data_IF_605206891833
#
_entry.id   IF_605206891833
#
_cell.length_a   1.000
_cell.length_b   1.000
_cell.length_c   1.000
_cell.angle_alpha   90.00
_cell.angle_beta   90.00
_cell.angle_gamma   90.00
#
_symmetry.space_group_name_H-M   'P 1'
#
loop_
_entity.id
_entity.type
_entity.pdbx_description
1 polymer ?
#
# COMPACT_ATOMS: atom_id res chain seq x y z
N UNK A 1 -14.24 -28.40 55.04
CA UNK A 1 -14.62 -29.38 54.16
C UNK A 1 -14.51 -28.61 52.39
N UNK A 2 -13.25 -29.18 52.00
CA UNK A 2 -12.64 -29.75 50.89
C UNK A 2 -13.97 -30.61 49.77
N UNK A 3 -13.91 -30.41 48.37
CA UNK A 3 -13.95 -29.65 47.55
C UNK A 3 -15.11 -30.28 46.10
N UNK A 4 -15.64 -29.12 45.71
CA UNK A 4 -16.28 -29.09 44.95
C UNK A 4 -15.88 -28.94 43.17
N UNK A 5 -15.01 -30.48 43.13
CA UNK A 5 -14.63 -30.22 41.13
C UNK A 5 -15.71 -30.68 40.55
N UNK A 6 -15.98 -29.72 39.50
CA UNK A 6 -16.86 -29.71 38.10
C UNK A 6 -15.99 -28.87 37.22
N UNK A 7 -15.92 -30.15 36.03
CA UNK A 7 -15.32 -29.77 34.36
C UNK A 7 -15.60 -30.84 33.69
N UNK A 8 -15.58 -30.94 32.60
CA UNK A 8 -16.19 -30.23 31.90
C UNK A 8 -17.48 -30.70 30.66
N UNK A 9 -18.34 -30.59 30.54
CA UNK A 9 -19.15 -31.06 29.12
C UNK A 9 -18.22 -31.12 27.61
N UNK A 10 -17.93 -31.91 27.14
CA UNK A 10 -17.67 -32.20 26.09
C UNK A 10 -18.90 -32.29 25.03
N UNK A 11 -19.07 -32.07 24.03
CA UNK A 11 -19.90 -32.68 23.10
C UNK A 11 -19.51 -33.65 22.59
N UNK A 12 -20.06 -34.86 21.82
CA UNK A 12 -20.03 -36.05 21.83
C UNK A 12 -19.78 -36.46 19.69
N UNK A 13 -18.81 -36.15 19.15
CA UNK A 13 -18.78 -36.55 17.63
C UNK A 13 -19.97 -37.57 17.28
N UNK A 14 -20.84 -37.01 16.59
CA UNK A 14 -22.03 -37.84 15.75
C UNK A 14 -21.14 -38.67 14.60
N UNK A 15 -21.33 -40.04 15.45
CA UNK A 15 -21.43 -41.16 13.77
C UNK A 15 -22.63 -41.84 13.02
N UNK A 16 -22.17 -41.79 12.07
CA UNK A 16 -23.25 -42.87 10.93
C UNK A 16 -24.16 -41.33 9.93
N UNK A 17 -23.43 -41.93 8.99
CA UNK A 17 -24.56 -42.92 7.98
C UNK A 17 -23.33 -43.75 6.78
N UNK A 18 -23.14 -44.76 6.61
CA UNK A 18 -22.31 -45.43 5.90
C UNK A 18 -23.72 -45.64 5.09
N UNK A 19 -24.24 -45.59 3.55
CA UNK A 19 -25.04 -46.10 2.59
C UNK A 19 -25.22 -47.65 2.76
N UNK A 20 -26.03 -48.03 1.95
CA UNK A 20 -26.15 -49.70 2.29
C UNK A 20 -25.96 -49.79 0.77
N UNK A 21 -25.38 -51.29 0.94
CA UNK A 21 -24.84 -52.11 -0.11
C UNK A 21 -26.30 -53.02 -0.96
N UNK A 22 -26.57 -52.07 -2.02
CA UNK A 22 -27.17 -52.92 -2.82
C UNK A 22 -26.81 -54.12 -3.88
N UNK A 23 -27.17 -55.14 -3.25
CA UNK A 23 -26.73 -56.33 -4.10
C UNK A 23 -28.07 -56.21 -4.90
N UNK A 24 -28.04 -55.75 -6.29
CA UNK A 24 -28.79 -55.60 -7.39
C UNK A 24 -28.37 -57.04 -8.14
N UNK A 25 -28.93 -57.96 -8.66
CA UNK A 25 -28.44 -58.94 -9.52
C UNK A 25 -28.52 -58.73 -11.13
N UNK A 26 -27.83 -59.28 -11.82
CA UNK A 26 -28.04 -58.78 -13.19
C UNK A 26 -29.02 -59.13 -13.81
N UNK A 27 -29.32 -58.24 -14.64
CA UNK A 27 -31.02 -58.46 -15.33
C UNK A 27 -30.86 -59.26 -16.95
N UNK A 28 -31.68 -60.18 -16.73
CA UNK A 28 -31.51 -60.92 -17.67
C UNK A 28 -31.92 -60.43 -19.34
N UNK A 29 -30.26 -60.76 -20.19
CA UNK A 29 -30.54 -60.27 -21.05
C UNK A 29 -31.92 -59.95 -22.29
N UNK A 30 -32.39 -59.03 -22.47
CA UNK A 30 -33.69 -58.46 -23.08
C UNK A 30 -32.87 -58.48 -24.33
N UNK A 31 -33.62 -58.29 -25.77
CA UNK A 31 -33.09 -58.66 -27.05
C UNK A 31 -32.63 -57.28 -27.40
N UNK A 32 -31.65 -57.41 -28.32
CA UNK A 32 -31.29 -56.59 -29.16
C UNK A 32 -32.56 -55.82 -30.05
N UNK A 33 -33.19 -54.49 -29.63
CA UNK A 33 -33.56 -53.48 -30.97
C UNK A 33 -32.64 -52.19 -31.04
N UNK A 34 -32.47 -53.13 -31.85
CA UNK A 34 -31.48 -51.53 -32.57
C UNK A 34 -32.04 -50.49 -33.27
N UNK A 35 -31.92 -49.81 -32.41
CA UNK A 35 -32.40 -48.44 -33.41
C UNK A 35 -31.98 -47.97 -34.64
N UNK A 36 -33.03 -48.30 -35.45
CA UNK A 36 -32.15 -48.37 -36.92
C UNK A 36 -32.41 -46.66 -37.49
N UNK A 37 -31.19 -46.55 -37.36
CA UNK A 37 -30.97 -45.14 -38.08
C UNK A 37 -31.58 -43.74 -38.15
N UNK A 38 -31.18 -42.89 -36.97
CA UNK A 38 -31.56 -41.84 -37.00
C UNK A 38 -30.78 -40.47 -37.23
N UNK A 39 -29.68 -41.23 -37.92
CA UNK A 39 -28.43 -40.48 -37.70
C UNK A 39 -28.32 -39.81 -39.17
N UNK A 40 -28.96 -39.42 -40.15
CA UNK A 40 -28.73 -38.90 -41.66
C UNK A 40 -29.20 -37.60 -40.95
N UNK A 41 -30.69 -37.06 -40.39
CA UNK A 41 -30.45 -36.05 -40.55
C UNK A 41 -30.54 -34.94 -39.21
N UNK A 42 -29.32 -35.32 -38.51
CA UNK A 42 -28.81 -34.35 -37.89
C UNK A 42 -27.85 -33.93 -38.51
N UNK A 43 -26.93 -34.74 -38.93
CA UNK A 43 -25.75 -34.35 -39.17
C UNK A 43 -26.14 -33.18 -40.48
N UNK A 44 -27.09 -32.89 -41.31
CA UNK A 44 -27.44 -32.61 -42.17
C UNK A 44 -28.55 -30.89 -41.52
N UNK A 45 -28.81 -31.12 -40.53
CA UNK A 45 -29.21 -29.84 -39.58
C UNK A 45 -28.16 -28.94 -39.12
N UNK A 46 -26.72 -29.80 -38.85
CA UNK A 46 -25.64 -29.05 -38.36
C UNK A 46 -24.38 -28.18 -39.54
N UNK A 47 -24.80 -28.73 -40.78
CA UNK A 47 -24.60 -28.20 -42.39
C UNK A 47 -25.47 -27.22 -42.16
N UNK A 48 -26.13 -26.62 -42.05
CA UNK A 48 -26.79 -25.81 -42.39
C UNK A 48 -27.35 -24.69 -41.27
N UNK A 49 -26.60 -24.49 -40.21
CA UNK A 49 -26.11 -23.13 -39.65
C UNK A 49 -25.32 -22.73 -40.26
N UNK A 50 -25.45 -21.30 -40.54
CA UNK A 50 -24.89 -20.39 -41.34
C UNK A 50 -23.61 -20.19 -39.97
N UNK A 51 -22.74 -21.05 -40.35
CA UNK A 51 -21.40 -20.35 -39.70
C UNK A 51 -21.25 -19.07 -40.12
N UNK A 52 -21.39 -18.27 -38.69
CA UNK A 52 -20.39 -16.70 -39.02
C UNK A 52 -19.01 -16.71 -40.02
N UNK A 53 -19.66 -16.15 -41.47
CA UNK A 53 -18.28 -16.02 -41.98
C UNK A 53 -18.09 -14.90 -41.53
N UNK A 54 -17.82 -14.85 -40.76
CA UNK A 54 -16.72 -13.83 -39.97
C UNK A 54 -15.28 -13.99 -41.15
N UNK A 55 -15.27 -13.34 -42.34
CA UNK A 55 -13.75 -13.43 -42.60
C UNK A 55 -13.78 -12.30 -41.95
N UNK A 56 -12.72 -12.57 -40.80
CA UNK A 56 -11.99 -12.03 -40.44
C UNK A 56 -10.96 -11.56 -41.63
N UNK A 57 -11.18 -10.63 -41.89
CA UNK A 57 -10.36 -9.68 -43.11
C UNK A 57 -8.36 -9.82 -42.27
N UNK A 58 -7.63 -10.89 -42.21
CA UNK A 58 -6.53 -10.42 -41.59
C UNK A 58 -5.89 -9.21 -41.91
N UNK A 59 -5.89 -8.50 -40.51
CA UNK A 59 -5.44 -6.85 -40.55
C UNK A 59 -4.10 -7.22 -41.32
N UNK A 60 -4.67 -5.98 -42.41
CA UNK A 60 -3.34 -5.62 -43.39
C UNK A 60 -2.61 -5.00 -42.68
N UNK A 61 -1.28 -6.01 -42.08
CA UNK A 61 -0.42 -5.45 -41.57
C UNK A 61 0.59 -4.42 -42.06
N UNK A 62 0.06 -2.91 -41.85
CA UNK A 62 1.06 -1.92 -42.28
C UNK A 62 2.57 -2.01 -41.94
N UNK A 63 3.30 -2.88 -42.72
CA UNK A 63 4.78 -2.73 -42.19
C UNK A 63 5.72 -1.62 -41.78
N UNK A 64 5.16 -0.80 -42.14
CA UNK A 64 5.47 0.61 -42.02
C UNK A 64 5.44 1.22 -40.60
N UNK A 65 4.19 1.01 -40.26
CA UNK A 65 3.98 1.31 -38.68
C UNK A 65 4.93 0.05 -37.61
N UNK A 66 4.73 -0.58 -38.00
CA UNK A 66 5.82 -2.16 -37.30
C UNK A 66 7.29 -0.98 -36.79
N UNK A 67 8.00 -1.14 -38.02
CA UNK A 67 9.11 -0.68 -38.44
C UNK A 67 9.23 0.73 -37.33
N UNK A 68 8.51 1.51 -37.85
CA UNK A 68 8.85 2.95 -36.88
C UNK A 68 8.65 2.68 -35.31
N UNK A 69 7.72 1.63 -35.14
CA UNK A 69 7.77 1.11 -33.67
C UNK A 69 8.83 0.83 -33.16
N UNK A 70 9.60 -0.01 -33.82
CA UNK A 70 10.80 -0.77 -33.74
C UNK A 70 11.90 0.18 -33.78
N UNK A 71 12.14 1.01 -34.49
CA UNK A 71 12.98 2.20 -34.58
C UNK A 71 12.75 2.82 -33.27
N UNK A 72 11.78 3.34 -32.70
CA UNK A 72 11.19 3.94 -31.35
C UNK A 72 11.54 3.42 -30.28
N UNK A 73 11.60 2.15 -29.81
CA UNK A 73 12.00 1.24 -29.25
C UNK A 73 13.06 1.29 -28.94
N UNK A 74 14.24 1.04 -30.06
CA UNK A 74 15.61 0.99 -30.11
C UNK A 74 16.17 2.43 -29.81
N UNK A 75 15.60 3.71 -30.14
CA UNK A 75 15.85 4.88 -29.95
C UNK A 75 15.79 5.38 -28.31
N UNK A 76 14.81 4.65 -27.93
CA UNK A 76 14.14 4.53 -26.78
C UNK A 76 15.37 3.85 -25.18
N UNK A 77 15.23 2.78 -25.38
CA UNK A 77 16.35 1.96 -25.17
C UNK A 77 17.89 2.35 -24.94
N UNK A 78 18.00 2.84 -26.07
CA UNK A 78 19.33 3.08 -26.53
C UNK A 78 20.08 4.75 -25.78
N UNK A 79 19.03 5.62 -25.84
CA UNK A 79 19.15 6.54 -24.84
C UNK A 79 19.38 6.37 -23.30
N UNK A 80 18.23 4.85 -22.60
CA UNK A 80 18.60 4.47 -21.85
C UNK A 80 19.88 4.22 -21.32
N UNK A 81 20.22 3.73 -22.00
CA UNK A 81 21.69 2.75 -21.72
C UNK A 81 22.78 3.54 -21.97
N UNK A 82 22.49 4.48 -22.76
CA UNK A 82 23.73 5.98 -22.64
C UNK A 82 23.53 6.34 -21.32
N UNK A 83 22.59 6.96 -20.83
CA UNK A 83 21.95 7.09 -19.78
C UNK A 83 22.85 6.07 -18.16
N UNK A 84 22.41 4.96 -18.39
CA UNK A 84 22.91 4.25 -17.85
C UNK A 84 24.19 4.31 -17.71
N UNK A 85 25.04 4.73 -18.86
CA UNK A 85 26.47 4.85 -19.14
C UNK A 85 27.40 5.75 -18.47
N UNK A 86 26.77 7.23 -19.10
CA UNK A 86 27.03 8.52 -18.66
C UNK A 86 26.82 9.22 -17.16
N UNK A 87 25.48 8.81 -17.05
CA UNK A 87 24.73 9.82 -15.73
C UNK A 87 25.36 8.87 -14.63
N UNK A 88 25.28 10.09 -13.43
CA UNK A 88 25.59 9.66 -12.37
C UNK A 88 24.93 8.83 -11.48
N UNK A 89 25.16 8.33 -10.30
CA UNK A 89 25.12 6.78 -9.78
C UNK A 89 23.17 7.44 -9.43
N UNK A 90 22.80 8.16 -9.42
CA UNK A 90 21.44 8.48 -9.25
C UNK A 90 20.35 8.42 -10.78
N UNK A 91 20.79 9.03 -11.39
CA UNK A 91 20.36 8.61 -12.96
C UNK A 91 20.12 7.62 -13.27
N UNK A 92 21.69 6.99 -13.55
CA UNK A 92 22.11 5.46 -13.44
C UNK A 92 20.70 4.26 -12.69
N UNK A 93 20.46 4.89 -11.52
CA UNK A 93 19.18 4.15 -11.00
C UNK A 93 17.96 4.45 -11.71
N UNK A 94 17.54 5.78 -11.99
CA UNK A 94 16.24 6.03 -12.54
C UNK A 94 16.56 5.49 -13.91
N UNK A 95 17.35 5.58 -14.48
CA UNK A 95 17.43 4.44 -15.68
C UNK A 95 16.99 3.27 -16.39
N UNK A 96 17.49 2.36 -15.15
CA UNK A 96 17.38 1.19 -14.56
C UNK A 96 15.62 1.21 -14.63
N UNK A 97 15.41 1.85 -13.61
CA UNK A 97 13.91 1.98 -13.66
C UNK A 97 12.84 2.07 -14.38
N UNK A 98 13.39 3.18 -15.00
CA UNK A 98 12.55 3.50 -16.37
C UNK A 98 12.74 2.66 -17.38
N UNK A 99 13.40 2.15 -17.75
CA UNK A 99 14.11 0.92 -18.53
C UNK A 99 12.60 0.21 -18.34
N UNK A 100 12.22 -0.47 -17.33
CA UNK A 100 11.76 -1.47 -16.37
C UNK A 100 10.34 -1.28 -16.78
N UNK A 101 9.83 0.02 -16.28
CA UNK A 101 8.73 0.63 -16.22
C UNK A 101 8.31 0.49 -17.62
N UNK A 102 8.87 1.37 -18.51
CA UNK A 102 8.85 1.60 -20.36
C UNK A 102 8.83 -0.03 -20.74
N UNK A 103 9.13 -0.86 -20.62
CA UNK A 103 8.80 -2.27 -21.29
C UNK A 103 7.52 -2.54 -20.45
N UNK A 104 7.73 -2.42 -19.55
CA UNK A 104 5.70 -2.92 -19.06
C UNK A 104 4.75 -1.76 -19.38
N UNK A 105 4.67 -0.82 -19.34
CA UNK A 105 4.42 0.66 -19.95
C UNK A 105 3.76 -0.01 -21.83
N UNK A 106 4.73 -0.78 -22.42
CA UNK A 106 5.00 -0.51 -23.76
C UNK A 106 4.22 -2.48 -23.99
N UNK A 107 4.60 -3.32 -23.11
CA UNK A 107 3.53 -4.37 -22.93
C UNK A 107 2.01 -3.72 -22.72
N UNK A 108 1.51 -2.95 -21.82
CA UNK A 108 0.71 -3.06 -21.26
C UNK A 108 -0.41 -1.89 -21.96
N UNK A 109 0.32 -0.71 -22.81
CA UNK A 109 -0.06 0.51 -23.38
C UNK A 109 -0.55 1.32 -22.52
N UNK A 110 -0.76 2.68 -23.27
CA UNK A 110 -0.87 3.65 -22.23
C UNK A 110 -2.38 3.89 -21.63
N UNK A 111 -3.31 3.24 -22.23
CA UNK A 111 -4.62 3.51 -21.61
C UNK A 111 -4.53 2.10 -20.83
N UNK A 112 -4.61 1.11 -21.01
CA UNK A 112 -4.51 0.05 -19.13
C UNK A 112 -3.59 0.35 -18.65
N UNK A 113 -1.94 1.03 -18.89
CA UNK A 113 -1.58 1.35 -17.92
C UNK A 113 -2.10 2.94 -16.94
N UNK A 114 -2.51 3.94 -18.14
CA UNK A 114 -3.12 5.00 -17.01
C UNK A 114 -4.16 4.15 -16.43
N UNK A 115 -5.10 3.66 -16.27
CA UNK A 115 -6.06 3.35 -16.02
C UNK A 115 -5.71 2.16 -14.19
N UNK A 116 -4.55 1.66 -14.77
CA UNK A 116 -4.03 0.80 -13.78
C UNK A 116 -3.85 1.80 -12.66
N UNK A 117 -3.16 2.94 -12.72
CA UNK A 117 -2.13 3.74 -12.44
C UNK A 117 -3.40 4.82 -11.16
N UNK A 118 -4.68 5.27 -12.10
CA UNK A 118 -5.86 5.60 -11.86
C UNK A 118 -6.66 4.64 -10.49
N UNK A 119 -6.95 3.53 -11.34
CA UNK A 119 -7.39 2.31 -10.55
C UNK A 119 -6.79 1.97 -9.50
N UNK A 120 -5.29 2.19 -9.10
CA UNK A 120 -4.75 2.12 -7.88
C UNK A 120 -4.38 3.36 -6.97
N UNK A 121 -4.70 4.59 -7.64
CA UNK A 121 -5.19 5.56 -6.48
C UNK A 121 -6.72 5.96 -6.14
N UNK A 122 -7.67 5.85 -6.97
CA UNK A 122 -9.07 4.94 -6.54
C UNK A 122 -9.00 3.95 -5.58
N UNK A 123 -7.93 3.04 -5.68
CA UNK A 123 -8.15 1.78 -4.70
C UNK A 123 -7.59 2.09 -3.30
N UNK A 124 -6.91 2.69 -3.01
CA UNK A 124 -6.04 3.32 -1.36
C UNK A 124 -6.99 4.41 -1.35
N UNK A 125 -7.40 5.79 -2.36
CA UNK A 125 -8.40 6.43 -1.57
C UNK A 125 -9.81 5.49 -1.14
N UNK A 126 -10.51 4.87 -2.11
CA UNK A 126 -11.88 4.22 -1.53
C UNK A 126 -11.30 3.13 -0.60
N UNK A 127 -10.25 2.40 -0.45
CA UNK A 127 -9.79 1.59 0.75
C UNK A 127 -9.65 2.02 2.14
N UNK A 128 -9.17 3.41 1.52
CA UNK A 128 -8.44 4.11 3.29
C UNK A 128 -10.41 4.96 3.68
N UNK A 129 -11.29 5.66 2.70
CA UNK A 129 -12.25 6.04 2.55
C UNK A 129 -13.26 5.24 3.22
N UNK A 130 -13.37 4.06 2.80
CA UNK A 130 -14.72 2.96 2.83
C UNK A 130 -14.09 1.67 3.34
N UNK A 131 -12.88 1.61 3.12
CA UNK A 131 -12.80 -0.30 3.35
C UNK A 131 -12.26 0.52 5.35
N UNK A 132 -11.85 1.32 6.10
CA UNK A 132 -11.49 1.57 7.53
C UNK A 132 -13.24 1.34 8.11
N UNK A 133 -13.93 1.73 7.42
CA UNK A 133 -15.86 2.01 8.45
C UNK A 133 -15.85 0.38 8.10
N UNK A 134 -15.84 -0.22 7.02
CA UNK A 134 -16.24 -1.48 6.04
C UNK A 134 -15.29 -2.60 7.44
N UNK A 135 -13.97 -2.42 7.33
CA UNK A 135 -13.67 -3.26 8.45
C UNK A 135 -14.16 -2.92 10.54
N UNK A 136 -14.25 -1.66 10.28
CA UNK A 136 -14.60 -1.74 11.70
C UNK A 136 -16.27 -1.94 12.23
N UNK A 137 -16.87 -2.19 10.87
CA UNK A 137 -18.03 -3.04 11.15
C UNK A 137 -17.92 -4.42 11.21
N UNK A 138 -17.16 -5.39 9.91
CA UNK A 138 -17.00 -6.31 10.05
C UNK A 138 -16.86 -6.85 11.31
N UNK A 139 -15.42 -5.73 12.25
CA UNK A 139 -14.99 -6.29 13.34
C UNK A 139 -15.79 -6.05 14.40
N UNK A 140 -17.24 -5.80 14.61
CA UNK A 140 -17.93 -5.45 15.66
C UNK A 140 -18.55 -6.17 15.66
N UNK A 141 -18.41 -7.34 14.38
CA UNK A 141 -19.57 -8.41 14.11
C UNK A 141 -18.93 -10.07 14.63
N UNK A 142 -17.74 -9.42 13.99
CA UNK A 142 -17.04 -11.01 14.07
C UNK A 142 -16.02 -10.81 15.23
N UNK A 143 -15.47 -9.90 15.75
CA UNK A 143 -14.19 -9.46 16.47
C UNK A 143 -14.28 -10.63 18.30
N UNK A 144 -15.93 -10.50 18.49
CA UNK A 144 -15.89 -10.90 19.54
C UNK A 144 -15.67 -12.55 19.62
N UNK A 145 -15.91 -13.22 18.46
CA UNK A 145 -15.38 -14.70 18.45
C UNK A 145 -14.07 -15.10 17.82
N UNK A 146 -13.70 -14.05 17.50
CA UNK A 146 -12.00 -14.99 16.69
C UNK A 146 -10.41 -14.05 17.61
N UNK A 147 -10.99 -13.03 18.04
CA UNK A 147 -9.86 -12.00 18.92
C UNK A 147 -9.40 -11.08 18.29
N UNK A 148 -9.99 -10.81 17.26
CA UNK A 148 -9.45 -9.86 15.79
C UNK A 148 -9.87 -8.78 16.47
N UNK A 149 -9.06 -7.75 17.41
CA UNK A 149 -9.91 -6.56 17.92
C UNK A 149 -8.75 -5.39 17.02
N UNK A 150 -8.98 -4.50 17.07
CA UNK A 150 -8.18 -3.26 16.29
C UNK A 150 -7.34 -3.02 15.11
N UNK A 151 -6.44 -3.23 14.56
CA UNK A 151 -5.89 -2.55 13.17
C UNK A 151 -6.36 -3.96 12.30
N UNK A 152 -6.44 -5.14 12.72
CA UNK A 152 -6.50 -6.25 11.61
C UNK A 152 -7.89 -6.19 11.05
N UNK A 153 -8.95 -5.88 11.55
CA UNK A 153 -10.37 -5.73 10.58
C UNK A 153 -10.36 -4.69 9.72
N UNK A 154 -9.56 -3.83 10.06
CA UNK A 154 -9.36 -2.64 9.29
C UNK A 154 -8.78 -2.66 7.81
N UNK A 155 -7.66 -3.07 8.19
CA UNK A 155 -6.80 -4.44 6.84
C UNK A 155 -7.21 -4.90 5.95
N UNK A 156 -8.49 -5.75 7.22
CA UNK A 156 -8.82 -6.79 5.68
C UNK A 156 -10.14 -6.14 4.78
N UNK A 157 -10.76 -4.70 5.85
CA UNK A 157 -11.90 -4.19 5.10
C UNK A 157 -10.99 -3.20 3.93
N UNK A 158 -10.01 -2.42 4.17
CA UNK A 158 -9.15 -1.93 3.31
C UNK A 158 -8.99 -3.13 2.18
N UNK A 159 -8.33 -4.49 2.07
CA UNK A 159 -7.57 -5.12 1.23
C UNK A 159 -9.22 -5.82 0.78
N UNK A 160 -10.07 -5.63 1.20
CA UNK A 160 -11.89 -5.99 0.29
C UNK A 160 -12.07 -4.90 -0.74
N UNK A 161 -12.26 -4.01 -0.18
CA UNK A 161 -11.95 -2.44 -1.02
C UNK A 161 -11.15 -2.56 -2.41
N UNK A 162 -10.51 -2.49 -1.51
CA UNK A 162 -8.85 -2.31 -3.04
C UNK A 162 -9.40 -3.72 -4.25
N UNK A 163 -9.78 -5.02 -3.52
CA UNK A 163 -9.49 -6.26 -4.28
C UNK A 163 -11.08 -5.85 -5.13
N UNK A 164 -11.88 -5.15 -4.67
CA UNK A 164 -13.32 -4.90 -5.77
C UNK A 164 -12.95 -3.79 -6.53
N UNK A 165 -12.03 -2.63 -6.38
CA UNK A 165 -11.13 -1.65 -7.10
C UNK A 165 -10.94 -2.49 -8.25
N UNK A 166 -9.89 -3.50 -7.63
CA UNK A 166 -9.00 -4.23 -8.89
C UNK A 166 -10.41 -5.10 -9.77
N UNK A 167 -11.08 -5.43 -9.29
CA UNK A 167 -11.87 -5.98 -10.37
C UNK A 167 -12.54 -5.28 -10.88
N UNK A 168 -13.30 -3.99 -10.65
CA UNK A 168 -13.95 -3.04 -11.83
C UNK A 168 -13.07 -2.58 -12.87
N UNK A 169 -11.76 -2.27 -12.45
CA UNK A 169 -10.72 -1.49 -13.42
C UNK A 169 -10.36 -2.75 -14.48
N UNK A 170 -10.11 -4.15 -13.81
CA UNK A 170 -10.08 -5.29 -14.77
C UNK A 170 -10.95 -5.45 -15.63
N UNK A 171 -11.65 -5.42 -15.48
CA UNK A 171 -13.20 -5.75 -16.28
C UNK A 171 -13.01 -4.31 -17.28
N UNK A 172 -13.28 -3.06 -16.63
CA UNK A 172 -13.29 -1.68 -18.05
C UNK A 172 -12.06 -2.17 -18.84
N UNK A 173 -10.69 -2.74 -17.97
CA UNK A 173 -9.65 -3.09 -19.10
C UNK A 173 -9.97 -4.04 -20.57
N UNK A 174 -10.40 -5.18 -20.02
CA UNK A 174 -11.15 -6.14 -20.56
C UNK A 174 -12.01 -5.37 -21.91
N UNK A 175 -13.17 -4.47 -21.83
CA UNK A 175 -13.96 -3.83 -22.48
C UNK A 175 -13.24 -2.86 -23.45
N UNK A 176 -12.02 -1.94 -23.05
CA UNK A 176 -11.24 -1.34 -23.71
C UNK A 176 -10.69 -2.19 -24.90
N UNK A 177 -9.85 -3.02 -24.56
CA UNK A 177 -8.86 -4.20 -25.36
C UNK A 177 -9.58 -4.33 -26.17
N UNK A 178 -10.64 -4.95 -26.28
CA UNK A 178 -11.90 -5.45 -26.95
C UNK A 178 -11.97 -4.70 -28.40
N UNK A 179 -12.26 -3.01 -27.60
CA UNK A 179 -12.44 -2.01 -29.03
C UNK A 179 -11.38 -1.68 -29.67
N UNK A 180 -10.23 -1.91 -29.04
CA UNK A 180 -8.93 -1.32 -29.45
C UNK A 180 -8.44 -1.74 -30.23
N UNK A 181 -8.74 -3.48 -30.93
CA UNK A 181 -8.43 -4.52 -31.55
C UNK A 181 -8.49 -4.26 -33.12
N UNK A 182 -9.37 -3.59 -33.38
CA UNK A 182 -9.88 -2.90 -34.55
C UNK A 182 -8.65 -1.72 -35.47
N UNK A 183 -8.32 -1.47 -34.72
CA UNK A 183 -7.32 0.16 -34.72
C UNK A 183 -5.80 0.11 -34.72
N UNK A 184 -4.98 -0.05 -35.93
CA UNK A 184 -3.94 -0.60 -35.28
C UNK A 184 -2.84 0.57 -35.61
N UNK A 185 -3.14 1.75 -36.25
CA UNK A 185 -3.14 2.81 -35.62
C UNK A 185 -2.69 3.44 -34.41
N UNK A 186 -3.95 3.80 -33.87
CA UNK A 186 -4.07 3.50 -31.98
C UNK A 186 -3.57 2.42 -31.60
N UNK A 187 -3.00 1.64 -31.79
CA UNK A 187 -2.37 0.30 -31.05
C UNK A 187 -0.76 0.87 -30.76
N UNK A 188 -0.49 1.18 -32.51
CA UNK A 188 0.66 1.67 -32.54
C UNK A 188 0.96 3.19 -31.26
N UNK A 189 0.34 3.83 -31.56
CA UNK A 189 0.28 5.22 -30.36
C UNK A 189 0.32 4.76 -29.32
N UNK A 190 -1.20 4.02 -28.40
CA UNK A 190 -1.03 3.40 -27.12
C UNK A 190 0.22 2.83 -26.65
N UNK A 191 0.99 1.78 -27.24
CA UNK A 191 2.68 1.43 -26.89
C UNK A 191 3.52 2.59 -26.96
N UNK A 192 3.32 3.26 -27.36
CA UNK A 192 4.69 4.22 -27.44
C UNK A 192 4.05 5.55 -26.36
N UNK A 193 2.77 5.93 -26.50
CA UNK A 193 2.58 6.60 -25.21
C UNK A 193 2.57 5.82 -23.64
N UNK A 194 2.30 4.59 -23.81
CA UNK A 194 2.50 3.66 -22.47
C UNK A 194 3.83 3.68 -22.40
N UNK A 195 5.04 3.25 -22.99
CA UNK A 195 6.15 3.24 -22.76
C UNK A 195 7.09 4.86 -22.05
N UNK A 196 6.48 5.90 -22.75
CA UNK A 196 6.87 7.04 -22.14
C UNK A 196 6.23 7.36 -20.45
N UNK A 197 4.82 6.58 -20.54
CA UNK A 197 4.19 7.16 -18.88
C UNK A 197 5.15 5.94 -18.13
N UNK A 198 5.46 4.99 -18.88
CA UNK A 198 6.11 4.21 -18.03
C UNK A 198 7.97 4.56 -17.74
N UNK A 199 8.33 5.57 -18.51
CA UNK A 199 9.39 6.12 -18.35
C UNK A 199 9.31 7.25 -17.45
N UNK A 200 8.45 7.84 -17.41
CA UNK A 200 7.70 9.04 -16.32
C UNK A 200 7.53 8.31 -14.92
N UNK A 201 7.19 7.18 -14.96
CA UNK A 201 6.45 6.53 -13.40
C UNK A 201 8.08 6.43 -12.81
N UNK A 202 8.60 5.13 -13.86
CA UNK A 202 10.20 5.32 -13.05
C UNK A 202 11.10 5.70 -12.57
N UNK A 203 10.67 7.42 -12.91
CA UNK A 203 11.93 8.57 -12.92
C UNK A 203 10.79 9.03 -11.63
N UNK A 204 9.97 9.12 -11.24
CA UNK A 204 8.97 9.64 -10.31
C UNK A 204 8.95 8.85 -9.50
N UNK A 205 9.13 7.24 -9.66
CA UNK A 205 9.49 6.70 -7.94
C UNK A 205 10.54 6.60 -7.68
N UNK A 206 11.33 6.58 -8.78
CA UNK A 206 13.11 7.11 -8.09
C UNK A 206 13.12 8.31 -7.52
N UNK A 207 12.43 9.31 -7.65
CA UNK A 207 12.41 10.53 -7.12
C UNK A 207 11.44 10.33 -5.88
N UNK A 208 10.57 9.63 -5.74
CA UNK A 208 9.98 9.69 -4.58
C UNK A 208 10.58 8.69 -3.23
N UNK A 209 11.20 7.83 -4.02
CA UNK A 209 12.51 6.99 -3.28
C UNK A 209 13.28 8.01 -2.63
N UNK A 210 14.36 8.72 -3.06
CA UNK A 210 15.00 9.55 -2.88
C UNK A 210 14.50 10.77 -1.75
N UNK A 211 13.00 11.26 -2.25
CA UNK A 211 12.34 12.26 -1.52
C UNK A 211 12.56 11.72 0.12
N UNK A 212 12.03 10.21 0.36
CA UNK A 212 11.52 9.56 1.17
C UNK A 212 12.78 8.85 1.81
N UNK A 213 14.10 9.23 1.49
CA UNK A 213 15.11 9.03 1.99
C UNK A 213 16.01 10.34 2.77
N UNK A 214 15.74 11.59 1.82
CA UNK A 214 16.26 12.67 2.07
C UNK A 214 15.35 12.99 3.20
N UNK A 215 14.46 13.02 3.20
CA UNK A 215 13.24 13.33 4.36
C UNK A 215 13.55 12.82 5.72
N UNK A 216 14.07 11.64 5.87
CA UNK A 216 14.05 10.81 7.07
C UNK A 216 15.75 10.44 7.56
N UNK A 217 16.55 11.79 6.79
CA UNK A 217 18.06 11.23 6.87
C UNK A 217 18.63 11.10 8.28
N UNK A 218 18.02 11.86 8.68
CA UNK A 218 17.94 12.26 10.49
C UNK A 218 17.81 10.37 11.29
N UNK A 219 16.57 10.40 11.74
CA UNK A 219 16.10 9.36 12.31
C UNK A 219 16.22 7.78 11.51
N UNK A 220 16.74 8.14 10.31
CA UNK A 220 17.45 6.56 9.87
C UNK A 220 18.89 6.74 10.48
N UNK A 221 20.08 7.82 10.30
CA UNK A 221 21.04 7.52 10.74
C UNK A 221 21.29 7.06 12.19
N UNK A 222 20.41 7.58 13.07
CA UNK A 222 20.79 6.85 14.47
C UNK A 222 19.99 5.70 14.82
N UNK A 223 19.06 4.86 13.69
CA UNK A 223 18.51 3.63 13.63
C UNK A 223 19.93 3.73 13.40
N UNK A 224 20.68 3.64 12.45
CA UNK A 224 22.37 3.03 11.70
C UNK A 224 23.21 2.81 13.38
N UNK A 225 23.17 3.93 13.97
CA UNK A 225 24.24 3.54 15.22
C UNK A 225 23.13 2.39 16.02
N UNK A 226 22.45 2.51 16.13
CA UNK A 226 21.75 1.36 17.21
C UNK A 226 21.44 0.40 16.91
N UNK A 227 21.44 0.11 14.98
CA UNK A 227 21.21 -1.42 14.36
C UNK A 227 22.76 -1.53 13.91
N UNK A 228 23.70 -1.28 14.09
CA UNK A 228 25.27 -1.42 13.65
C UNK A 228 25.76 -1.77 15.22
N UNK A 229 24.90 -2.07 16.66
CA UNK A 229 25.43 -2.53 17.86
C UNK A 229 24.58 -4.03 17.64
N UNK A 230 23.70 -4.59 16.51
CA UNK A 230 22.75 -5.58 16.32
C UNK A 230 23.05 -6.15 14.71
N UNK A 231 23.93 -7.13 14.51
CA UNK A 231 24.85 -7.41 13.83
C UNK A 231 23.74 -8.31 12.54
N UNK A 232 22.32 -8.81 13.08
CA UNK A 232 22.08 -10.13 12.38
C UNK A 232 21.20 -9.73 11.28
N UNK A 233 20.64 -8.92 11.44
CA UNK A 233 19.03 -8.21 10.55
C UNK A 233 18.90 -7.14 9.66
N UNK A 234 20.08 -6.23 10.13
CA UNK A 234 20.23 -4.72 9.44
C UNK A 234 20.80 -4.50 8.14
N UNK A 235 22.34 -5.22 7.94
CA UNK A 235 23.28 -4.64 7.42
C UNK A 235 22.92 -4.51 5.85
N UNK A 236 22.50 -5.33 5.23
CA UNK A 236 21.99 -5.09 3.44
C UNK A 236 20.97 -3.92 3.42
N UNK A 237 19.90 -3.45 4.10
CA UNK A 237 19.06 -2.51 4.01
C UNK A 237 19.55 -0.88 4.31
N UNK A 238 20.41 -1.22 5.61
CA UNK A 238 21.01 0.12 6.14
C UNK A 238 22.33 0.22 5.08
N UNK A 239 22.88 -0.31 4.78
CA UNK A 239 24.39 -0.18 3.79
C UNK A 239 23.48 0.45 2.19
N UNK A 240 22.12 0.21 2.32
CA UNK A 240 21.77 0.42 0.93
C UNK A 240 21.14 1.97 1.25
N UNK A 241 20.87 2.06 2.27
CA UNK A 241 19.82 3.36 2.50
C UNK A 241 20.85 4.32 3.14
N UNK A 242 22.15 4.19 3.03
CA UNK A 242 23.66 5.18 3.50
C UNK A 242 24.15 5.33 1.44
N UNK A 243 24.52 4.22 1.31
CA UNK A 243 24.98 4.54 -0.09
C UNK A 243 23.76 5.65 -1.20
N UNK A 244 22.65 5.53 -0.95
CA UNK A 244 21.22 5.98 -1.32
C UNK A 244 21.58 7.30 -0.57
N UNK A 245 21.71 7.49 0.34
CA UNK A 245 21.87 9.04 0.96
C UNK A 245 23.76 9.63 0.35
N UNK A 246 24.15 8.95 0.20
CA UNK A 246 25.55 9.39 -0.20
C UNK A 246 25.60 10.10 -2.04
N UNK A 247 24.67 8.88 -2.53
CA UNK A 247 24.32 9.40 -4.28
C UNK A 247 23.76 10.71 -4.14
N UNK A 248 22.63 10.76 -3.33
CA UNK A 248 21.57 11.67 -3.36
C UNK A 248 22.43 13.10 -3.02
N UNK A 249 23.62 13.38 -2.25
CA UNK A 249 24.23 14.13 -1.74
C UNK A 249 25.53 14.44 -2.87
N UNK A 250 25.80 13.27 -3.59
CA UNK A 250 26.97 13.87 -4.04
C UNK A 250 26.75 13.83 -5.45
N UNK A 251 25.93 13.99 -5.90
CA UNK A 251 25.36 13.50 -7.72
C UNK A 251 24.69 15.02 -7.76
N UNK A 252 24.81 15.72 -9.08
CA UNK A 252 24.08 16.93 -9.34
C UNK A 252 22.10 16.11 -9.16
N UNK A 253 22.20 15.24 -9.77
CA UNK A 253 20.60 14.89 -10.06
C UNK A 253 20.00 14.75 -8.84
N UNK A 254 20.70 13.82 -7.45
CA UNK A 254 20.63 14.11 -6.51
C UNK A 254 20.63 15.19 -5.33
N UNK A 255 21.18 16.21 -5.98
CA UNK A 255 21.31 17.39 -5.06
C UNK A 255 20.20 18.57 -5.83
N UNK A 256 19.50 18.16 -7.13
CA UNK A 256 18.19 18.52 -7.34
C UNK A 256 17.00 18.21 -7.11
N UNK A 257 16.76 16.69 -6.52
CA UNK A 257 15.99 15.93 -5.90
C UNK A 257 15.75 16.21 -4.70
N UNK A 258 16.77 16.24 -4.09
CA UNK A 258 16.42 17.44 -2.60
C UNK A 258 16.19 18.65 -2.19
N UNK A 259 16.55 19.25 -3.75
CA UNK A 259 15.56 20.86 -3.50
C UNK A 259 14.22 21.02 -4.05
N UNK A 260 13.67 20.07 -4.48
CA UNK A 260 12.82 19.91 -5.28
C UNK A 260 11.59 19.12 -4.18
N UNK A 261 12.22 18.10 -3.02
CA UNK A 261 11.16 17.34 -2.52
C UNK A 261 10.23 18.01 -2.08
N UNK A 262 9.10 18.05 -2.52
CA UNK A 262 7.74 18.35 -1.99
C UNK A 262 7.17 17.97 -0.74
N UNK A 263 7.76 16.82 0.16
CA UNK A 263 7.60 16.06 1.25
C UNK A 263 7.91 17.16 2.45
N UNK A 264 8.72 17.81 2.05
CA UNK A 264 9.32 18.86 3.38
C UNK A 264 8.41 19.76 3.45
N UNK A 265 7.51 19.98 2.74
CA UNK A 265 6.03 21.11 2.20
C UNK A 265 5.31 21.02 3.47
N UNK A 266 4.66 19.87 3.24
CA UNK A 266 3.57 18.93 3.91
C UNK A 266 4.01 18.90 5.67
N UNK A 267 3.17 19.95 6.27
CA UNK A 267 2.84 20.19 7.67
C UNK A 267 3.06 18.21 8.13
N UNK A 268 2.00 17.38 7.54
CA UNK A 268 2.02 15.97 8.40
C UNK A 268 3.40 15.48 8.62
N UNK A 269 4.14 15.78 6.94
CA UNK A 269 5.49 14.97 6.75
C UNK A 269 6.35 15.67 7.97
N UNK A 270 6.44 17.00 8.33
CA UNK A 270 7.71 17.54 9.21
C UNK A 270 6.95 16.81 10.70
N UNK A 271 6.11 16.87 11.23
CA UNK A 271 5.13 16.19 12.30
C UNK A 271 5.53 14.43 12.47
N UNK A 272 5.39 13.75 11.36
CA UNK A 272 6.02 12.44 10.85
C UNK A 272 7.92 12.40 11.64
N UNK A 273 8.42 13.46 10.60
CA UNK A 273 9.82 13.63 10.88
C UNK A 273 10.14 13.66 12.55
N UNK A 274 9.65 14.38 12.80
CA UNK A 274 9.47 14.80 13.97
C UNK A 274 9.70 14.15 15.15
N UNK A 275 8.45 13.10 15.72
CA UNK A 275 7.95 11.91 15.81
C UNK A 275 8.64 10.96 15.64
N UNK A 276 9.32 10.39 14.79
CA UNK A 276 10.62 9.99 14.05
C UNK A 276 11.73 10.08 14.66
N UNK A 277 12.42 11.05 14.57
CA UNK A 277 13.70 12.07 15.16
C UNK A 277 13.46 11.82 16.72
N UNK A 278 12.47 12.00 17.47
CA UNK A 278 11.95 11.82 19.43
C UNK A 278 11.91 10.14 19.17
N UNK A 279 11.46 9.23 18.87
CA UNK A 279 11.12 7.83 18.71
C UNK A 279 12.91 6.98 18.49
N UNK A 280 13.62 7.76 18.06
CA UNK A 280 14.91 7.39 17.55
C UNK A 280 15.88 7.84 18.59
N UNK A 281 15.40 8.76 19.27
CA UNK A 281 16.45 9.49 20.10
C UNK A 281 16.36 9.06 21.55
N UNK A 282 17.09 8.12 22.53
CA UNK A 282 17.18 7.78 23.95
C UNK A 282 16.90 9.10 24.80
N UNK A 283 17.35 9.82 24.65
CA UNK A 283 17.37 10.55 25.49
C UNK A 283 16.03 11.41 25.72
N UNK A 284 15.44 11.66 24.48
CA UNK A 284 14.44 12.55 23.85
C UNK A 284 13.41 11.53 24.53
N UNK A 285 13.00 10.39 24.33
CA UNK A 285 12.13 9.54 24.43
C UNK A 285 12.63 9.14 26.03
N UNK A 286 13.07 9.22 26.86
CA UNK A 286 13.49 9.24 28.23
C UNK A 286 12.85 10.41 29.19
N UNK A 287 13.14 11.61 28.55
CA UNK A 287 12.48 13.12 29.08
C UNK A 287 10.80 12.89 28.33
N UNK A 288 10.82 12.76 27.26
CA UNK A 288 9.12 12.50 26.73
C UNK A 288 8.12 11.98 27.84
N UNK A 289 9.01 10.43 28.02
CA UNK A 289 8.05 9.61 29.00
C UNK A 289 8.65 9.72 30.71
N UNK A 290 8.91 10.73 31.03
CA UNK A 290 9.44 10.94 32.24
C UNK A 290 7.95 10.95 32.89
N UNK A 291 8.01 10.86 34.22
CA UNK A 291 7.22 10.89 35.03
C UNK A 291 6.24 12.69 35.24
N UNK A 292 7.53 13.43 34.76
CA UNK A 292 7.29 15.05 35.15
C UNK A 292 6.96 15.44 33.97
N UNK A 293 7.31 14.92 32.49
CA UNK A 293 6.29 15.44 31.06
C UNK A 293 5.34 14.58 31.26
N UNK A 294 4.81 13.64 31.68
CA UNK A 294 3.44 12.59 31.69
C UNK A 294 2.27 13.34 32.56
N UNK A 295 3.03 13.91 33.95
CA UNK A 295 2.05 14.81 34.67
C UNK A 295 1.86 15.81 34.17
N UNK A 296 2.84 16.58 33.65
CA UNK A 296 2.79 18.08 32.94
C UNK A 296 1.10 17.96 31.33
N UNK A 297 1.43 16.45 30.84
CA UNK A 297 0.79 16.31 29.84
C UNK A 297 -0.61 16.30 30.30
N UNK A 298 -1.10 15.14 31.28
CA UNK A 298 -2.18 14.67 31.88
C UNK A 298 -2.98 16.09 32.73
N UNK A 299 -2.06 17.18 33.16
CA UNK A 299 -2.58 18.45 33.89
C UNK A 299 -2.97 19.35 32.68
N UNK A 300 -3.17 19.18 31.93
CA UNK A 300 -3.53 19.59 30.08
C UNK A 300 -4.95 20.07 30.63
N UNK A 301 -5.46 21.27 30.50
CA UNK A 301 -7.30 21.06 30.87
C UNK A 301 -7.94 20.16 29.67
N UNK A 302 -7.71 19.90 28.37
CA UNK A 302 -8.48 18.97 27.79
C UNK A 302 -8.10 17.79 28.04
N UNK A 303 -6.72 17.12 28.44
CA UNK A 303 -6.80 15.58 28.43
C UNK A 303 -7.02 15.30 30.07
N UNK A 304 -7.28 16.53 30.71
CA UNK A 304 -7.29 16.01 32.25
C UNK A 304 -8.81 15.66 31.91
N UNK A 305 -9.66 16.81 31.74
CA UNK A 305 -11.17 16.69 31.74
C UNK A 305 -11.32 15.06 31.06
N UNK A 306 -10.58 14.38 30.03
CA UNK A 306 -11.14 13.68 29.57
C UNK A 306 -10.76 11.95 30.34
N UNK A 307 -9.50 12.15 31.16
CA UNK A 307 -9.03 11.35 32.46
C UNK A 307 -9.73 11.46 33.24
N UNK A 308 -10.39 12.43 33.51
CA UNK A 308 -11.22 12.13 34.69
C UNK A 308 -12.38 11.46 34.33
N UNK A 309 -13.35 11.81 32.95
CA UNK A 309 -14.64 10.97 32.57
C UNK A 309 -13.64 9.10 32.22
N UNK A 310 -12.84 9.38 31.97
CA UNK A 310 -11.92 7.74 31.85
C UNK A 310 -12.30 7.03 32.94
N UNK A 311 -11.49 7.73 34.44
CA UNK A 311 -11.90 7.58 35.87
C UNK A 311 -13.06 7.39 36.42
N UNK A 312 -13.87 7.99 35.90
CA UNK A 312 -15.26 7.55 36.30
C UNK A 312 -15.74 6.18 35.79
N UNK A 313 -15.25 5.31 34.80
CA UNK A 313 -15.79 4.07 34.09
C UNK A 313 -15.06 2.84 34.91
N UNK A 314 -15.27 2.34 35.39
CA UNK A 314 -15.10 1.26 36.33
C UNK A 314 -14.48 0.43 35.66
N UNK A 315 -14.66 0.16 34.05
CA UNK A 315 -14.15 -0.94 33.03
C UNK A 315 -12.92 -0.56 32.92
N UNK A 316 -12.51 0.89 32.97
CA UNK A 316 -11.30 1.23 32.29
C UNK A 316 -10.37 1.91 33.52
N UNK A 317 -11.45 1.83 34.62
CA UNK A 317 -10.65 1.69 36.11
C UNK A 317 -9.79 0.56 36.38
N UNK A 318 -10.79 -0.56 35.98
CA UNK A 318 -9.82 -1.62 36.23
C UNK A 318 -8.92 -2.30 35.10
N UNK A 319 -9.05 -1.74 33.75
CA UNK A 319 -7.72 -1.91 32.90
C UNK A 319 -6.87 -1.46 33.41
N UNK A 320 -6.81 0.47 34.02
CA UNK A 320 -5.94 0.92 34.55
C UNK A 320 -5.27 0.80 35.75
N UNK A 321 -5.80 -0.04 36.81
CA UNK A 321 -5.50 -0.73 37.27
C UNK A 321 -4.45 -2.14 37.05
N UNK A 322 -4.50 -2.61 36.36
CA UNK A 322 -3.68 -4.14 35.67
C UNK A 322 -3.33 -3.85 34.66
N UNK A 323 -2.91 -2.06 34.44
CA UNK A 323 -2.03 -2.03 32.76
C UNK A 323 -2.35 -2.93 31.29
N UNK A 324 -3.63 -2.79 31.79
CA UNK A 324 -3.70 -3.23 30.01
C UNK A 324 -4.24 -2.20 29.09
N UNK A 325 -2.80 -1.88 28.66
CA UNK A 325 -3.11 -0.75 27.49
C UNK A 325 -3.36 -1.29 26.63
N UNK A 326 -3.91 -2.56 26.01
CA UNK A 326 -5.22 -2.65 24.88
C UNK A 326 -6.19 -2.17 25.13
N UNK A 327 -6.94 -2.93 26.66
CA UNK A 327 -7.70 -2.65 27.00
C UNK A 327 -8.30 -0.90 27.05
N UNK A 328 -7.08 -0.24 27.48
CA UNK A 328 -7.53 1.49 27.43
C UNK A 328 -7.55 1.94 25.89
N UNK A 329 -6.29 1.38 25.03
CA UNK A 329 -6.42 1.71 23.52
C UNK A 329 -7.74 1.53 23.20
N UNK A 330 -8.52 0.55 23.49
CA UNK A 330 -9.42 -0.14 22.36
C UNK A 330 -10.86 0.79 23.09
N UNK A 331 -10.78 1.28 24.18
CA UNK A 331 -12.22 2.41 24.42
C UNK A 331 -12.80 2.91 23.71
N UNK A 332 -14.15 3.23 23.99
CA UNK A 332 -14.74 4.46 23.36
C UNK A 332 -14.37 5.81 23.93
N UNK A 333 -14.23 5.25 25.13
CA UNK A 333 -13.68 7.07 25.95
C UNK A 333 -12.11 7.55 25.34
N UNK A 334 -10.67 6.83 24.95
CA UNK A 334 -9.81 6.84 24.70
C UNK A 334 -9.95 7.51 23.06
N UNK A 335 -10.46 6.03 22.34
CA UNK A 335 -11.27 6.81 20.68
C UNK A 335 -11.60 8.30 20.68
N UNK A 336 -12.55 8.22 21.90
CA UNK A 336 -13.15 9.94 21.83
C UNK A 336 -12.30 11.08 22.59
N UNK A 337 -11.24 10.93 22.95
CA UNK A 337 -10.23 11.77 23.29
C UNK A 337 -9.57 12.08 22.58
N UNK A 338 -8.80 10.62 21.94
CA UNK A 338 -8.33 11.17 20.16
C UNK A 338 -8.68 11.80 19.15
N UNK A 339 -10.24 11.43 19.33
CA UNK A 339 -11.11 12.60 18.28
C UNK A 339 -11.52 13.77 18.40
N UNK A 340 -11.27 14.23 20.11
CA UNK A 340 -11.21 15.81 20.57
C UNK A 340 -9.96 16.66 19.70
N UNK A 341 -10.92 17.59 19.12
CA UNK A 341 -9.83 18.84 18.58
C UNK A 341 -9.26 19.36 19.57
N UNK A 342 -9.67 19.75 20.71
CA UNK A 342 -9.43 20.12 21.74
C UNK A 342 -7.80 19.79 22.43
N UNK A 343 -8.41 18.65 22.13
CA UNK A 343 -7.07 17.51 22.83
C UNK A 343 -5.87 17.51 21.94
N UNK A 344 -6.44 17.07 20.98
CA UNK A 344 -4.83 17.19 19.82
C UNK A 344 -4.41 18.61 19.47
N UNK A 345 -5.23 19.49 19.39
CA UNK A 345 -4.22 21.11 19.53
C UNK A 345 -3.39 21.07 21.11
N UNK A 346 -3.93 20.82 22.01
CA UNK A 346 -3.18 20.98 23.43
C UNK A 346 -1.83 19.91 23.28
N UNK A 347 -2.43 18.75 23.11
CA UNK A 347 -1.19 17.59 22.63
C UNK A 347 0.21 18.48 21.78
N UNK A 348 -0.06 19.01 20.59
CA UNK A 348 0.43 19.03 19.52
C UNK A 348 1.14 20.54 20.49
N UNK A 349 0.86 21.24 21.01
CA UNK A 349 1.40 22.55 21.96
C UNK A 349 2.32 22.42 22.77
N UNK A 350 1.89 21.12 23.49
CA UNK A 350 2.58 20.63 24.76
C UNK A 350 3.98 20.03 23.54
N UNK A 351 3.67 19.09 22.76
CA UNK A 351 4.64 18.44 21.96
C UNK A 351 5.52 19.35 21.49
N UNK A 352 5.43 20.66 20.50
CA UNK A 352 5.99 21.40 20.30
C UNK A 352 6.68 22.13 21.05
N UNK A 353 6.46 22.20 22.34
CA UNK A 353 6.95 23.01 23.50
C UNK A 353 8.17 22.30 23.92
N UNK A 354 8.37 20.97 24.20
CA UNK A 354 9.13 20.48 24.80
C UNK A 354 10.36 19.67 23.50
N UNK A 355 9.85 19.39 22.84
CA UNK A 355 10.57 18.64 21.80
C UNK A 355 11.09 19.57 20.54
N UNK A 356 10.45 21.09 20.55
CA UNK A 356 11.37 22.03 20.11
C UNK A 356 12.98 21.93 20.77
N UNK A 357 13.92 22.07 20.07
CA UNK A 357 14.98 21.83 20.81
C UNK A 357 15.43 23.53 21.22
N UNK A 358 15.79 23.02 22.62
CA UNK A 358 16.35 24.34 23.25
C UNK A 358 17.69 25.22 22.82
N UNK A 359 18.28 24.55 21.64
CA UNK A 359 18.87 25.17 20.48
C UNK A 359 19.27 25.58 18.94
N UNK A 360 17.99 25.96 18.84
CA UNK A 360 17.82 27.17 17.94
C UNK A 360 19.01 27.77 18.54
N UNK A 361 19.67 28.45 18.78
CA UNK A 361 21.06 29.27 18.70
C UNK A 361 20.01 30.72 18.49
N UNK A 362 19.78 31.70 19.25
CA UNK A 362 19.29 33.02 18.45
C UNK A 362 20.26 33.14 17.53
N UNK A 363 19.81 33.30 16.37
CA UNK A 363 20.68 33.65 14.97
C UNK A 363 20.53 35.24 15.54
N UNK A 364 22.31 35.30 15.70
CA UNK A 364 22.17 36.91 16.40
C UNK A 364 21.50 37.84 15.71
N UNK A 365 20.91 38.82 16.26
CA UNK A 365 20.49 40.10 15.54
C UNK A 365 21.40 40.55 14.80
N UNK A 366 20.75 40.80 13.60
CA UNK A 366 21.09 40.72 12.43
C UNK A 366 22.53 41.81 12.61
N UNK A 367 24.11 41.60 12.54
CA UNK A 367 24.68 42.69 11.80
C UNK A 367 24.38 42.85 10.78
N UNK A 368 23.85 44.25 10.05
CA UNK A 368 23.52 44.88 9.23
C UNK A 368 24.68 44.85 8.30
N UNK A 369 23.99 43.98 7.31
CA UNK A 369 25.25 44.80 5.94
C UNK A 369 25.45 46.10 5.93
N UNK A 370 26.61 46.50 5.81
CA UNK A 370 26.66 48.10 5.05
C UNK A 370 26.50 48.25 3.66
N UNK A 371 25.92 49.33 3.28
CA UNK A 371 25.24 49.98 2.07
C UNK A 371 26.15 49.55 1.14
N UNK A 372 26.13 48.36 0.11
CA UNK A 372 26.96 49.00 -1.30
C UNK A 372 26.83 49.73 -1.85
N UNK A 373 28.18 50.72 -1.65
CA UNK A 373 28.25 52.12 -2.65
C UNK A 373 28.18 51.16 -4.43
#
# INVERSE_FOLDING_TARGET
>A
MPPGTLSPHQPRWRERAEPPSSRAGPPPATERYAPRSAEPLASELWRRVPQPVRRQREPKHHPAVGTLLWLYRLALLAGLAYTMVVGGPVLRVAAVAAAVFALWGDWDGVVCHALRIVGLAGAIAAGLAFGIPLGDWVGSYMGVAAGWMGLMPRLGGIAVVMLVVAIVSAAIRYRIWGALRGRPNLRAADHVLGSLLGVAEGALLIAAIGWTVATFERPLSRLHDELAARPELGHWLLHSIDRAHVALQTDPAGQLLMRTNPLLQFELMRAVQQAADVATDVQAREQLFSEQSVRELSELPPVKRHLDLMRVDRKLREALEQRDLAAIMSSDAFAAMLADRAVRQAVLAWWERKCRPAHSPQSPKGTALPPRL
#
